data_IF_661591144232
#
_entry.id   IF_661591144232
#
_cell.length_a   1.000
_cell.length_b   1.000
_cell.length_c   1.000
_cell.angle_alpha   90.00
_cell.angle_beta   90.00
_cell.angle_gamma   90.00
#
_symmetry.space_group_name_H-M   'P 1'
#
loop_
_entity.id
_entity.type
_entity.pdbx_description
1 polymer ?
#
# COMPACT_ATOMS: atom_id res chain seq x y z
N UNK A 1 -12.33 -34.42 22.53
CA UNK A 1 -12.25 -34.56 20.95
C UNK A 1 -13.26 -33.16 20.29
N UNK A 2 -14.61 -33.11 20.91
CA UNK A 2 -15.42 -32.34 21.03
C UNK A 2 -14.90 -30.69 20.55
N UNK A 3 -14.72 -30.57 21.99
CA UNK A 3 -13.92 -29.03 22.82
C UNK A 3 -13.08 -28.67 21.64
N UNK A 4 -12.10 -29.15 21.34
CA UNK A 4 -10.71 -28.97 20.53
C UNK A 4 -10.92 -28.67 18.86
N UNK A 5 -12.36 -29.20 18.28
CA UNK A 5 -12.83 -28.92 17.39
C UNK A 5 -13.53 -27.92 17.40
N UNK A 6 -14.38 -27.43 18.19
CA UNK A 6 -15.01 -26.47 18.52
C UNK A 6 -14.20 -25.15 18.40
N UNK A 7 -12.58 -25.20 19.30
CA UNK A 7 -11.79 -24.10 19.73
C UNK A 7 -11.19 -23.88 17.87
N UNK A 8 -11.44 -24.97 17.03
CA UNK A 8 -10.27 -25.10 15.94
C UNK A 8 -11.11 -24.18 14.98
N UNK A 9 -12.61 -24.25 14.85
CA UNK A 9 -13.72 -23.44 14.07
C UNK A 9 -13.86 -22.41 14.46
N UNK A 10 -14.00 -22.06 15.41
CA UNK A 10 -13.66 -20.48 16.31
C UNK A 10 -12.14 -19.98 15.40
N UNK A 11 -10.94 -20.05 16.06
CA UNK A 11 -10.08 -19.54 15.23
C UNK A 11 -10.12 -19.15 14.00
N UNK A 12 -10.68 -20.26 13.45
CA UNK A 12 -10.85 -20.09 11.88
C UNK A 12 -11.69 -19.30 11.41
N UNK A 13 -12.62 -18.91 11.99
CA UNK A 13 -13.65 -17.46 11.83
C UNK A 13 -13.38 -16.63 11.91
N UNK A 14 -12.76 -16.43 13.23
CA UNK A 14 -12.17 -15.20 13.96
C UNK A 14 -10.73 -14.86 12.61
N UNK A 15 -9.59 -15.59 11.74
CA UNK A 15 -9.05 -15.44 10.76
C UNK A 15 -9.78 -15.08 9.70
N UNK A 16 -10.80 -15.59 9.45
CA UNK A 16 -11.43 -14.94 7.73
C UNK A 16 -12.20 -14.11 8.18
N UNK A 17 -12.85 -13.51 9.52
CA UNK A 17 -13.45 -12.22 9.86
C UNK A 17 -12.35 -10.94 9.76
N UNK A 18 -11.59 -11.65 9.94
CA UNK A 18 -9.69 -10.26 10.32
C UNK A 18 -9.48 -10.32 8.24
N UNK A 19 -9.56 -11.65 7.86
CA UNK A 19 -9.09 -10.90 6.28
C UNK A 19 -10.14 -10.66 5.68
N UNK A 20 -11.29 -10.50 6.26
CA UNK A 20 -12.54 -9.37 5.32
C UNK A 20 -12.36 -8.05 5.59
N UNK A 21 -12.03 -7.78 7.04
CA UNK A 21 -12.09 -6.51 7.58
C UNK A 21 -10.67 -5.79 8.55
N UNK A 22 -9.83 -6.63 8.34
CA UNK A 22 -8.69 -6.40 9.08
C UNK A 22 -8.38 -5.99 9.93
N UNK A 23 -9.44 -5.25 10.80
CA UNK A 23 -9.48 -5.30 11.84
C UNK A 23 -10.52 -5.22 12.79
N UNK A 24 -10.79 -6.51 13.63
CA UNK A 24 -12.76 -6.92 14.60
C UNK A 24 -12.46 -6.28 15.87
N UNK A 25 -12.99 -5.92 16.57
CA UNK A 25 -13.30 -5.77 17.77
C UNK A 25 -14.24 -6.96 18.82
N UNK A 26 -13.79 -6.64 19.79
CA UNK A 26 -13.85 -7.87 20.63
C UNK A 26 -15.52 -8.54 20.74
N UNK A 27 -16.12 -7.42 20.71
CA UNK A 27 -17.66 -7.51 20.54
C UNK A 27 -18.17 -7.99 19.59
N UNK A 28 -17.84 -7.80 18.66
CA UNK A 28 -18.15 -8.04 17.04
C UNK A 28 -17.51 -9.14 17.20
N UNK A 29 -16.13 -9.90 17.59
CA UNK A 29 -16.38 -11.43 17.88
C UNK A 29 -16.74 -12.51 18.58
N UNK A 30 -17.30 -11.78 19.65
CA UNK A 30 -18.07 -12.63 20.97
C UNK A 30 -19.56 -12.40 20.50
N UNK A 31 -20.37 -11.35 19.31
CA UNK A 31 -21.44 -11.73 18.73
C UNK A 31 -21.22 -12.82 17.92
N UNK A 32 -20.57 -12.95 16.99
CA UNK A 32 -20.09 -13.98 16.17
C UNK A 32 -20.07 -15.38 16.38
N UNK A 33 -19.31 -15.20 17.50
CA UNK A 33 -18.89 -16.75 17.42
C UNK A 33 -19.67 -17.24 18.89
N UNK A 34 -21.14 -16.33 19.30
CA UNK A 34 -21.97 -16.95 20.33
C UNK A 34 -21.06 -17.33 21.41
N UNK A 35 -19.94 -16.93 22.20
CA UNK A 35 -19.35 -17.33 23.16
C UNK A 35 -19.03 -16.69 24.11
N UNK A 36 -18.24 -16.36 25.14
CA UNK A 36 -17.87 -16.17 26.56
C UNK A 36 -16.59 -14.94 25.91
N UNK A 37 -16.68 -13.57 26.35
CA UNK A 37 -15.63 -12.62 26.07
C UNK A 37 -14.12 -13.30 26.74
N UNK A 38 -14.24 -14.05 27.29
CA UNK A 38 -13.18 -14.67 28.01
C UNK A 38 -12.15 -15.90 27.36
N UNK A 39 -13.81 -16.35 26.53
CA UNK A 39 -13.01 -17.57 25.78
C UNK A 39 -12.58 -17.10 24.40
N UNK A 40 -13.35 -15.29 23.84
CA UNK A 40 -12.86 -15.13 22.76
C UNK A 40 -11.21 -14.42 23.25
N UNK A 41 -10.90 -13.94 24.16
CA UNK A 41 -9.82 -13.22 24.56
C UNK A 41 -8.96 -14.16 24.53
N UNK A 42 -8.87 -15.74 24.76
CA UNK A 42 -7.82 -16.84 24.62
C UNK A 42 -7.88 -17.07 23.01
N UNK A 43 -8.88 -17.60 22.84
CA UNK A 43 -8.28 -17.86 21.31
C UNK A 43 -7.26 -16.71 20.41
N UNK A 44 -8.01 -15.26 21.04
CA UNK A 44 -6.76 -14.23 20.66
C UNK A 44 -5.48 -14.64 20.88
N UNK A 45 -5.26 -14.73 21.72
CA UNK A 45 -3.91 -14.64 22.47
C UNK A 45 -3.32 -16.42 22.10
N UNK A 46 -3.62 -16.82 21.98
CA UNK A 46 -3.36 -18.48 21.57
C UNK A 46 -2.98 -17.95 19.74
N UNK A 47 -3.33 -17.02 18.83
CA UNK A 47 -3.74 -16.49 17.53
C UNK A 47 -2.22 -15.51 17.42
N UNK A 48 -2.45 -15.16 18.43
CA UNK A 48 -0.98 -14.13 18.50
C UNK A 48 0.10 -14.98 18.99
N UNK A 49 0.13 -15.57 19.48
CA UNK A 49 1.34 -16.91 19.77
C UNK A 49 1.75 -16.95 18.77
N UNK A 50 0.97 -17.75 17.63
CA UNK A 50 0.91 -17.99 16.96
C UNK A 50 1.45 -17.24 15.49
N UNK A 51 1.61 -15.74 15.76
CA UNK A 51 1.98 -14.99 14.76
C UNK A 51 0.86 -14.62 13.64
N UNK A 52 -0.39 -15.56 13.73
CA UNK A 52 -1.70 -14.91 12.76
C UNK A 52 -2.08 -14.12 12.63
N UNK A 53 -2.36 -13.29 14.33
CA UNK A 53 -2.86 -11.97 14.24
C UNK A 53 -2.14 -11.07 15.53
N UNK A 54 -2.46 -9.61 15.60
CA UNK A 54 -1.66 -9.06 16.23
C UNK A 54 -2.95 -8.25 17.31
N UNK A 55 -3.13 -8.34 18.85
CA UNK A 55 -3.90 -7.90 19.56
C UNK A 55 -3.50 -6.30 19.77
N UNK A 56 -5.19 -5.75 19.64
CA UNK A 56 -5.21 -4.40 19.81
C UNK A 56 -5.87 -3.87 20.50
N UNK A 57 -6.11 -2.79 21.04
CA UNK A 57 -7.22 -2.03 22.14
C UNK A 57 -8.33 -2.46 21.69
N UNK A 58 -9.17 -3.68 22.27
CA UNK A 58 -10.79 -3.44 22.42
C UNK A 58 -10.78 -4.83 21.16
N UNK A 59 -9.52 -5.17 20.24
CA UNK A 59 -10.08 -6.54 19.32
C UNK A 59 -8.45 -7.07 19.35
N UNK A 60 -8.50 -7.35 17.69
CA UNK A 60 -7.43 -7.84 16.92
C UNK A 60 -7.11 -7.13 15.49
N UNK A 61 -6.31 -7.50 15.03
CA UNK A 61 -5.70 -7.28 13.74
C UNK A 61 -5.01 -7.97 12.65
N UNK A 62 -4.83 -8.16 11.63
CA UNK A 62 -4.22 -9.12 10.86
C UNK A 62 -2.58 -8.58 10.88
N UNK A 63 -1.39 -9.43 11.71
CA UNK A 63 -0.61 -8.82 11.63
C UNK A 63 -0.35 -8.04 10.25
N UNK A 64 0.56 -6.77 10.54
CA UNK A 64 0.70 -5.83 8.95
C UNK A 64 2.43 -7.00 8.78
N UNK A 65 2.25 -8.26 7.92
CA UNK A 65 3.23 -8.10 7.68
C UNK A 65 3.94 -7.16 6.09
N UNK A 66 5.14 -6.86 6.58
CA UNK A 66 5.61 -5.69 5.61
C UNK A 66 5.45 -6.76 4.43
N UNK A 67 4.88 -7.57 3.90
CA UNK A 67 4.96 -8.61 2.32
C UNK A 67 3.22 -8.17 1.94
N UNK A 68 2.63 -7.85 2.61
CA UNK A 68 1.21 -7.68 2.08
C UNK A 68 0.94 -6.37 1.79
N UNK A 69 2.19 -5.53 1.19
CA UNK A 69 1.68 -4.35 0.83
C UNK A 69 0.49 -4.58 -0.60
N UNK A 70 -0.70 -4.03 -0.09
CA UNK A 70 -1.84 -4.03 -1.09
C UNK A 70 -1.50 -3.37 -2.79
N UNK A 71 -2.07 -4.29 -3.49
CA UNK A 71 -2.24 -4.43 -4.75
C UNK A 71 -2.29 -2.90 -5.74
N UNK A 72 -1.30 -2.37 -6.13
CA UNK A 72 -1.85 -0.66 -7.08
C UNK A 72 -3.35 -1.11 -7.17
N UNK A 73 -3.56 -2.16 -7.77
CA UNK A 73 -5.42 -2.29 -7.86
C UNK A 73 -6.37 -2.29 -6.93
N UNK A 74 -6.05 -2.61 -5.73
CA UNK A 74 -6.61 -1.93 -4.72
C UNK A 74 -6.45 -0.79 -3.89
N UNK A 75 -5.21 -0.19 -4.26
CA UNK A 75 -5.10 1.42 -4.21
C UNK A 75 -5.59 2.29 -4.89
N UNK A 76 -5.63 2.26 -6.31
CA UNK A 76 -6.19 2.73 -7.68
C UNK A 76 -7.77 3.25 -7.30
N UNK A 77 -8.44 2.25 -6.47
CA UNK A 77 -9.90 2.70 -6.47
C UNK A 77 -10.34 3.83 -5.07
N UNK A 78 -9.38 3.87 -4.05
CA UNK A 78 -9.49 4.42 -3.00
C UNK A 78 -8.89 5.80 -3.25
N UNK A 79 -9.62 6.53 -2.67
CA UNK A 79 -9.42 7.88 -1.69
C UNK A 79 -9.16 8.81 -3.17
N UNK A 80 -10.12 8.68 -4.20
CA UNK A 80 -9.82 9.18 -5.61
C UNK A 80 -9.79 10.65 -5.48
N UNK A 81 -10.81 11.83 -4.51
CA UNK A 81 -10.62 13.00 -4.55
C UNK A 81 -9.79 13.20 -3.98
N UNK A 82 -9.20 12.72 -2.81
CA UNK A 82 -7.87 13.20 -2.20
C UNK A 82 -6.59 13.48 -2.58
N UNK A 83 -6.72 12.33 -3.58
CA UNK A 83 -5.38 11.69 -4.52
C UNK A 83 -5.56 12.90 -5.11
N UNK A 84 -6.50 13.87 -6.31
CA UNK A 84 -6.68 14.26 -7.03
C UNK A 84 -6.15 15.66 -6.82
N UNK A 85 -6.65 16.14 -5.21
CA UNK A 85 -6.62 17.27 -5.17
C UNK A 85 -4.78 17.23 -4.56
N UNK A 86 -4.19 16.47 -3.89
CA UNK A 86 -2.60 16.18 -3.87
C UNK A 86 -1.93 16.50 -4.85
N UNK A 87 -2.59 15.61 -6.16
CA UNK A 87 -1.92 16.02 -7.17
C UNK A 87 -1.48 17.21 -7.84
N UNK A 88 -2.91 18.04 -8.32
CA UNK A 88 -3.23 19.58 -8.42
C UNK A 88 -2.29 20.14 -7.22
N UNK A 89 -2.13 19.96 -6.05
CA UNK A 89 -1.29 20.94 -5.13
C UNK A 89 0.31 20.41 -5.71
N UNK A 90 0.76 19.32 -5.99
CA UNK A 90 1.89 18.80 -5.85
C UNK A 90 2.55 19.38 -7.64
N UNK A 91 1.77 19.51 -8.28
CA UNK A 91 1.98 20.42 -10.09
C UNK A 91 2.00 21.88 -9.57
N UNK A 92 1.60 22.20 -8.62
CA UNK A 92 1.60 23.79 -8.20
C UNK A 92 3.01 24.29 -7.65
N UNK A 93 3.90 23.09 -7.19
CA UNK A 93 5.00 23.46 -6.66
C UNK A 93 6.09 23.10 -8.14
N UNK A 94 5.86 22.21 -8.91
CA UNK A 94 6.81 22.40 -10.09
C UNK A 94 6.68 23.22 -10.97
N UNK A 95 8.13 23.75 -11.44
CA UNK A 95 8.45 24.64 -12.03
C UNK A 95 8.69 24.55 -13.57
N UNK A 96 8.61 25.39 -14.79
CA UNK A 96 9.22 25.08 -15.89
C UNK A 96 10.59 24.44 -15.64
N UNK A 97 11.07 22.98 -16.23
CA UNK A 97 12.35 23.26 -16.86
C UNK A 97 13.14 21.83 -15.82
N UNK A 98 12.25 21.76 -14.52
CA UNK A 98 12.54 21.01 -13.53
C UNK A 98 12.59 19.21 -13.80
N UNK A 99 14.10 18.68 -13.36
CA UNK A 99 13.81 17.36 -13.19
C UNK A 99 12.91 16.65 -12.06
N UNK A 100 12.04 16.51 -12.12
CA UNK A 100 11.03 15.85 -10.74
C UNK A 100 11.30 14.24 -10.74
N UNK A 101 12.04 13.52 -9.53
CA UNK A 101 11.65 12.02 -9.58
C UNK A 101 9.83 11.83 -8.93
N UNK A 102 9.50 10.98 -9.20
CA UNK A 102 7.89 10.57 -9.31
C UNK A 102 7.77 8.72 -8.63
N UNK A 103 7.95 8.89 -7.57
CA UNK A 103 8.29 7.23 -7.08
C UNK A 103 6.76 6.33 -7.25
N UNK A 104 6.78 4.91 -7.34
CA UNK A 104 5.30 4.53 -7.54
C UNK A 104 5.08 4.23 -6.85
N UNK A 105 3.47 4.78 -7.24
CA UNK A 105 2.47 4.78 -6.43
C UNK A 105 1.27 5.18 -7.06
N UNK A 106 -0.28 4.92 -6.16
CA UNK A 106 -1.46 5.49 -7.26
C UNK A 106 -1.95 6.59 -6.66
N UNK A 107 -1.21 7.14 -5.63
CA UNK A 107 -1.50 9.44 -5.35
C UNK A 107 -0.67 9.15 -6.57
N UNK A 108 0.54 9.32 -6.44
CA UNK A 108 1.14 10.09 -7.62
C UNK A 108 1.64 9.41 -9.41
N UNK A 109 0.52 8.41 -9.34
CA UNK A 109 0.07 8.23 -10.42
C UNK A 109 -1.01 9.32 -11.17
N UNK A 110 -1.50 10.14 -10.32
CA UNK A 110 -2.94 11.36 -10.33
C UNK A 110 -2.08 12.54 -11.07
N UNK A 111 -0.36 12.66 -10.60
CA UNK A 111 0.05 13.97 -10.95
C UNK A 111 0.48 14.05 -12.56
N UNK A 112 0.87 13.10 -13.23
CA UNK A 112 0.86 12.75 -14.47
C UNK A 112 -0.20 13.40 -15.35
N UNK A 113 -1.28 13.60 -14.98
CA UNK A 113 -2.31 14.34 -15.83
C UNK A 113 -2.05 15.18 -15.78
N UNK A 114 -1.73 16.31 -14.47
CA UNK A 114 -1.62 17.62 -14.20
C UNK A 114 -0.07 18.03 -14.95
N UNK A 115 0.66 17.13 -15.77
CA UNK A 115 2.39 17.38 -16.45
C UNK A 115 1.95 17.77 -17.91
N UNK A 116 0.68 17.68 -18.17
CA UNK A 116 1.22 17.46 -20.12
C UNK A 116 1.05 18.64 -20.56
N UNK A 117 0.91 19.56 -20.20
CA UNK A 117 1.48 21.33 -20.79
C UNK A 117 2.87 21.67 -19.91
N UNK A 118 3.49 21.13 -19.32
CA UNK A 118 4.43 21.65 -18.67
C UNK A 118 5.89 20.86 -19.33
N UNK A 119 7.05 21.78 -19.29
CA UNK A 119 8.05 21.69 -19.81
C UNK A 119 9.25 20.76 -18.33
N UNK A 120 8.95 19.76 -18.37
CA UNK A 120 9.68 19.11 -17.37
C UNK A 120 10.07 17.45 -17.93
N UNK A 121 11.25 17.10 -16.97
CA UNK A 121 11.57 15.73 -17.10
C UNK A 121 11.38 15.23 -15.79
N UNK A 122 10.41 14.16 -16.41
CA UNK A 122 10.18 12.97 -15.26
C UNK A 122 10.84 11.99 -15.20
N UNK A 123 11.40 11.60 -13.67
CA UNK A 123 12.11 10.31 -13.40
C UNK A 123 11.48 9.87 -12.56
N UNK A 124 11.54 8.16 -12.87
CA UNK A 124 10.00 7.40 -12.23
C UNK A 124 10.76 6.02 -12.16
N UNK A 125 10.49 5.19 -11.12
CA UNK A 125 10.91 4.03 -10.66
C UNK A 125 10.00 2.43 -11.32
N UNK A 126 8.07 3.87 -11.70
CA UNK A 126 7.11 2.67 -11.91
C UNK A 126 7.37 2.32 -13.38
N UNK A 127 7.04 1.15 -13.46
CA UNK A 127 6.75 0.45 -15.17
C UNK A 127 5.49 1.36 -15.33
N UNK A 128 4.69 1.88 -15.07
CA UNK A 128 3.00 2.04 -15.21
C UNK A 128 3.49 3.43 -15.28
N UNK A 129 4.16 4.45 -14.24
CA UNK A 129 4.13 5.61 -14.78
C UNK A 129 4.83 5.97 -15.88
N UNK A 130 6.09 5.15 -16.40
CA UNK A 130 7.03 5.39 -17.51
C UNK A 130 6.08 5.39 -18.75
N UNK A 131 5.43 4.73 -18.92
CA UNK A 131 4.33 3.82 -19.86
C UNK A 131 3.00 5.64 -19.57
N UNK A 132 2.62 5.89 -19.03
CA UNK A 132 1.83 7.10 -19.10
C UNK A 132 2.38 8.50 -19.90
N UNK A 133 3.31 8.52 -18.76
CA UNK A 133 4.25 9.81 -19.49
C UNK A 133 5.21 9.78 -21.07
N UNK A 134 5.19 8.74 -21.46
CA UNK A 134 5.64 8.25 -22.87
C UNK A 134 4.23 8.50 -23.94
N UNK A 135 2.95 8.11 -23.43
CA UNK A 135 2.05 8.44 -24.46
C UNK A 135 1.58 9.64 -24.15
N UNK A 136 1.83 10.65 -23.27
CA UNK A 136 1.67 11.98 -23.28
C UNK A 136 3.00 12.92 -23.66
N UNK A 137 4.11 11.90 -24.21
CA UNK A 137 4.71 12.67 -24.87
C UNK A 137 5.69 13.60 -23.74
N UNK A 138 6.05 13.03 -22.86
CA UNK A 138 6.53 13.78 -21.45
C UNK A 138 8.12 13.21 -21.28
N UNK A 139 9.32 13.84 -21.75
CA UNK A 139 10.49 13.44 -20.84
C UNK A 139 10.84 12.56 -19.57
N UNK A 140 11.30 11.25 -19.93
CA UNK A 140 10.86 10.20 -19.19
C UNK A 140 12.24 9.51 -18.91
N UNK A 141 12.91 9.60 -17.86
CA UNK A 141 13.95 8.50 -17.27
C UNK A 141 13.50 7.35 -16.50
N UNK A 142 13.25 6.14 -16.99
CA UNK A 142 13.09 5.09 -15.74
C UNK A 142 14.10 4.41 -15.77
N UNK A 143 14.45 4.36 -14.14
CA UNK A 143 14.99 3.61 -13.00
C UNK A 143 14.79 2.28 -13.09
N UNK A 144 16.03 1.36 -13.70
CA UNK A 144 15.86 0.39 -13.82
C UNK A 144 16.28 -0.63 -12.77
N UNK A 145 16.03 -1.81 -12.43
CA UNK A 145 16.13 -3.32 -11.17
C UNK A 145 15.23 -4.06 -11.51
N UNK A 146 15.19 -4.81 -10.39
CA UNK A 146 13.78 -5.70 -10.11
C UNK A 146 12.75 -5.29 -9.84
N UNK A 147 11.55 -5.88 -10.68
CA UNK A 147 10.17 -5.45 -10.33
C UNK A 147 9.69 -6.22 -9.50
N UNK A 148 9.38 -5.14 -8.50
CA UNK A 148 8.19 -5.84 -7.22
C UNK A 148 6.91 -5.69 -7.84
N UNK A 149 6.02 -7.04 -8.48
CA UNK A 149 5.23 -7.55 -9.05
C UNK A 149 3.73 -6.67 -8.68
N UNK A 150 3.75 -6.21 -7.20
CA UNK A 150 2.48 -5.71 -6.04
C UNK A 150 2.57 -4.47 -6.80
N UNK A 151 3.65 -4.05 -6.76
CA UNK A 151 3.57 -2.23 -7.02
C UNK A 151 4.33 -1.65 -8.12
N UNK A 152 4.69 -2.78 -9.25
CA UNK A 152 5.19 -2.58 -10.30
C UNK A 152 6.31 -1.47 -10.29
N UNK A 153 7.07 -1.47 -8.76
CA UNK A 153 7.87 -0.66 -8.53
C UNK A 153 9.25 -1.41 -9.08
N UNK A 154 10.31 -0.62 -9.95
CA UNK A 154 11.85 -1.09 -10.23
C UNK A 154 12.51 -1.17 -8.52
N UNK A 155 13.18 -2.10 -7.81
CA UNK A 155 13.92 -1.46 -6.81
C UNK A 155 15.15 -2.52 -6.57
N UNK A 156 15.65 -2.38 -5.37
CA UNK A 156 16.90 -2.85 -5.60
C UNK A 156 18.21 -1.89 -5.23
N UNK A 157 19.29 -2.86 -5.41
CA UNK A 157 20.93 -2.06 -5.80
C UNK A 157 21.05 -1.28 -6.84
N UNK A 158 20.62 -1.88 -7.71
CA UNK A 158 20.63 -1.30 -9.43
C UNK A 158 20.05 0.00 -8.98
N UNK A 159 18.27 0.39 -8.68
CA UNK A 159 17.35 1.03 -8.55
C UNK A 159 17.84 2.48 -7.84
N UNK A 160 18.64 2.12 -6.47
CA UNK A 160 19.56 3.09 -5.43
C UNK A 160 20.59 3.59 -6.06
N UNK A 161 21.44 2.81 -6.78
CA UNK A 161 22.81 3.09 -7.28
C UNK A 161 22.18 4.44 -8.89
N UNK A 162 21.09 3.86 -9.51
CA UNK A 162 21.07 5.58 -10.31
C UNK A 162 20.13 5.97 -9.70
N UNK A 163 18.96 6.49 -8.67
CA UNK A 163 18.89 7.63 -8.20
C UNK A 163 19.88 8.06 -7.54
N UNK A 164 20.76 7.68 -6.68
CA UNK A 164 21.98 8.07 -5.95
C UNK A 164 22.70 9.20 -6.67
N UNK A 165 22.75 9.05 -8.18
CA UNK A 165 23.49 9.40 -9.46
C UNK A 165 23.08 10.66 -9.92
N UNK A 166 21.53 10.87 -9.72
CA UNK A 166 20.63 11.43 -10.13
C UNK A 166 20.46 12.81 -9.58
N UNK A 167 20.23 14.04 -9.80
CA UNK A 167 19.78 15.25 -9.15
C UNK A 167 18.18 15.42 -9.40
N UNK A 168 17.66 16.08 -8.59
CA UNK A 168 16.02 16.33 -8.93
C UNK A 168 15.97 17.55 -8.00
N UNK A 169 15.27 18.14 -8.60
CA UNK A 169 14.59 19.83 -8.32
C UNK A 169 13.81 19.09 -7.30
N UNK A 170 12.76 18.14 -7.53
CA UNK A 170 11.70 17.74 -6.71
C UNK A 170 11.52 16.34 -6.48
N UNK A 171 11.23 16.43 -5.31
CA UNK A 171 11.25 14.24 -5.35
C UNK A 171 9.41 14.18 -4.78
N UNK A 172 8.54 13.21 -5.47
CA UNK A 172 7.38 12.60 -5.25
C UNK A 172 7.31 11.50 -4.41
N UNK A 173 7.04 11.82 -3.66
CA UNK A 173 7.24 10.20 -2.66
C UNK A 173 5.40 9.23 -1.91
N UNK A 174 5.28 8.45 -2.12
CA UNK A 174 4.56 7.83 -1.45
C UNK A 174 4.87 7.57 0.16
N UNK A 175 4.50 8.19 1.25
CA UNK A 175 4.71 7.59 2.41
C UNK A 175 3.61 6.90 2.91
#
# INVERSE_FOLDING_TARGET
SDVYKRQTERKQLILEELNQHHVVSLEKLVSLLETSESTVRRDLDELEAENKLRRVHGGAELPHSLQEEETIQEKSVKNLQEKKLLAQKAASLIKEQDVIFIDAGTTTAFLIHELVNKNVTVVTNSIHHAAQLVEKQIPTVMVGGSVKMATDASIGGVALNQINQLHFDLSLIHI
#
